data_IF_544766966759
#
_entry.id   IF_544766966759
#
_cell.length_a   1.000
_cell.length_b   1.000
_cell.length_c   1.000
_cell.angle_alpha   90.00
_cell.angle_beta   90.00
_cell.angle_gamma   90.00
#
_symmetry.space_group_name_H-M   'P 1'
#
loop_
_entity.id
_entity.type
_entity.pdbx_description
1 polymer ?
#
# COMPACT_ATOMS: atom_id res chain seq x y z
N UNK A 1 23.84 -8.94 -6.38
CA UNK A 1 22.66 -9.30 -6.49
C UNK A 1 21.11 -8.44 -6.93
N UNK A 2 20.09 -8.85 -7.63
CA UNK A 2 19.37 -8.09 -8.69
C UNK A 2 18.28 -7.48 -6.99
N UNK A 3 18.55 -5.71 -6.90
CA UNK A 3 17.94 -5.08 -6.27
C UNK A 3 15.94 -5.64 -6.66
N UNK A 4 15.48 -5.82 -5.73
CA UNK A 4 13.82 -6.04 -5.49
C UNK A 4 13.01 -5.39 -4.74
N UNK A 5 11.72 -5.10 -5.36
CA UNK A 5 11.10 -4.41 -4.50
C UNK A 5 9.52 -5.46 -4.60
N UNK A 6 9.37 -5.84 -3.53
CA UNK A 6 8.20 -6.88 -3.65
C UNK A 6 6.66 -5.67 -3.21
N UNK A 7 5.39 -5.81 -3.53
CA UNK A 7 4.45 -4.76 -3.22
C UNK A 7 3.38 -6.16 -3.53
N UNK A 8 2.86 -5.75 -2.49
CA UNK A 8 1.12 -6.10 -1.92
C UNK A 8 0.10 -5.21 -2.08
N UNK A 9 -0.91 -5.13 -3.11
CA UNK A 9 -1.76 -4.15 -3.41
C UNK A 9 -3.48 -4.04 -3.83
N UNK A 10 -3.86 -3.54 -3.54
CA UNK A 10 -5.14 -3.90 -4.13
C UNK A 10 -5.77 -2.29 -5.30
N UNK A 11 -6.59 -3.12 -6.28
CA UNK A 11 -6.87 -1.84 -6.92
C UNK A 11 -8.05 -2.27 -7.65
N UNK A 12 -9.56 -1.41 -6.82
CA UNK A 12 -10.40 -1.80 -7.82
C UNK A 12 -10.68 -1.33 -9.13
N UNK A 13 -10.47 0.30 -8.66
CA UNK A 13 -10.70 1.26 -10.53
C UNK A 13 -9.23 1.61 -10.88
N UNK A 14 -8.37 1.28 -10.73
CA UNK A 14 -7.52 1.01 -11.82
C UNK A 14 -6.24 2.27 -11.18
N UNK A 15 -6.45 3.04 -10.12
CA UNK A 15 -6.06 4.20 -9.63
C UNK A 15 -4.79 3.76 -9.20
N UNK A 16 -4.50 2.53 -8.34
CA UNK A 16 -3.41 1.74 -7.46
C UNK A 16 -2.72 1.53 -8.61
N UNK A 17 -3.23 0.83 -9.09
CA UNK A 17 -2.94 0.22 -10.22
C UNK A 17 -1.89 0.82 -11.41
N UNK A 18 -1.98 1.85 -11.50
CA UNK A 18 -1.53 3.21 -12.19
C UNK A 18 -0.53 3.36 -11.70
N UNK A 19 -0.51 3.94 -10.68
CA UNK A 19 0.35 3.91 -9.76
C UNK A 19 1.62 3.30 -9.44
N UNK A 20 1.40 2.32 -9.26
CA UNK A 20 2.10 0.78 -9.10
C UNK A 20 2.64 0.30 -10.76
N UNK A 21 2.44 1.05 -11.65
CA UNK A 21 2.91 0.80 -12.79
C UNK A 21 3.98 2.04 -13.29
N UNK A 22 4.00 3.08 -12.90
CA UNK A 22 4.77 4.42 -13.21
C UNK A 22 5.69 4.27 -11.66
N UNK A 23 5.34 3.39 -10.87
CA UNK A 23 6.55 3.26 -10.05
C UNK A 23 7.65 2.15 -10.65
N UNK A 24 7.27 0.91 -10.88
CA UNK A 24 7.73 -0.24 -11.96
C UNK A 24 8.51 0.48 -12.62
N UNK A 25 8.29 1.29 -13.64
CA UNK A 25 8.95 1.77 -14.59
C UNK A 25 10.26 2.96 -13.92
N UNK A 26 9.97 3.69 -13.10
CA UNK A 26 10.79 4.32 -11.97
C UNK A 26 12.00 3.72 -11.40
N UNK A 27 11.59 2.67 -10.90
CA UNK A 27 12.59 1.46 -10.31
C UNK A 27 13.60 0.75 -11.31
N UNK A 28 12.90 0.59 -12.59
CA UNK A 28 13.65 -0.58 -13.59
C UNK A 28 14.79 0.69 -14.00
N UNK A 29 14.65 1.82 -14.46
CA UNK A 29 15.26 2.69 -14.78
C UNK A 29 17.02 3.05 -13.96
N UNK A 30 16.83 2.25 -12.65
CA UNK A 30 17.46 2.30 -11.38
C UNK A 30 18.06 0.82 -11.44
N UNK A 31 17.50 -0.19 -11.91
CA UNK A 31 17.97 -1.19 -12.23
C UNK A 31 17.21 -2.52 -11.28
N UNK A 32 16.25 -1.72 -10.29
CA UNK A 32 15.59 -2.57 -9.08
C UNK A 32 14.07 -3.11 -10.16
N UNK A 33 14.24 -4.38 -9.84
CA UNK A 33 13.15 -4.94 -10.54
C UNK A 33 11.69 -5.16 -9.38
N UNK A 34 10.64 -4.50 -9.64
CA UNK A 34 9.29 -4.20 -8.65
C UNK A 34 8.73 -6.30 -9.25
N UNK A 35 8.17 -6.87 -8.02
CA UNK A 35 7.30 -7.48 -8.41
C UNK A 35 5.86 -7.56 -7.22
N UNK A 36 4.63 -6.82 -8.49
CA UNK A 36 3.46 -6.66 -7.85
C UNK A 36 2.69 -7.61 -7.55
N UNK A 37 1.88 -7.83 -6.47
CA UNK A 37 0.51 -8.54 -7.12
C UNK A 37 -0.84 -8.26 -6.62
N UNK A 38 -1.60 -8.03 -7.38
CA UNK A 38 -2.73 -6.81 -7.08
C UNK A 38 -3.52 -8.39 -6.53
N UNK A 39 -4.08 -8.19 -5.21
CA UNK A 39 -5.29 -8.93 -4.26
C UNK A 39 -6.20 -9.10 -4.72
N UNK A 40 -6.41 -8.17 -5.61
CA UNK A 40 -8.04 -8.63 -6.67
C UNK A 40 -8.10 -9.20 -7.66
N UNK A 41 -7.23 -9.57 -8.63
CA UNK A 41 -6.78 -10.97 -9.50
C UNK A 41 -6.13 -12.37 -9.00
N UNK A 42 -5.44 -12.03 -7.56
CA UNK A 42 -5.31 -13.46 -7.01
C UNK A 42 -5.92 -13.16 -5.66
N UNK A 43 -7.08 -14.18 -5.67
CA UNK A 43 -7.85 -13.76 -4.32
C UNK A 43 -7.51 -14.76 -3.31
N UNK A 44 -6.69 -15.84 -3.97
CA UNK A 44 -6.07 -17.07 -2.87
C UNK A 44 -4.77 -16.40 -1.88
N UNK A 45 -5.05 -16.39 -0.69
CA UNK A 45 -3.70 -16.22 -0.22
C UNK A 45 -2.74 -17.23 0.52
N UNK A 46 -1.22 -16.74 0.40
CA UNK A 46 0.02 -17.60 0.69
C UNK A 46 0.83 -16.87 1.63
N UNK A 47 1.49 -17.99 2.15
CA UNK A 47 2.13 -17.13 3.15
C UNK A 47 3.88 -16.50 2.61
N UNK A 48 3.64 -15.38 2.74
CA UNK A 48 4.75 -14.47 2.58
C UNK A 48 5.50 -14.37 3.55
N UNK A 49 6.64 -14.57 2.54
CA UNK A 49 8.43 -14.84 3.45
C UNK A 49 9.13 -14.06 3.09
N UNK A 50 8.96 -13.28 1.93
CA UNK A 50 10.33 -11.69 1.37
C UNK A 50 9.37 -10.69 2.00
N UNK A 51 10.24 -9.58 2.46
CA UNK A 51 10.08 -8.14 2.92
C UNK A 51 9.48 -7.68 1.45
N UNK A 52 8.16 -7.35 2.24
CA UNK A 52 7.58 -6.10 0.96
C UNK A 52 6.43 -4.71 1.35
N UNK A 53 5.70 -4.00 1.10
CA UNK A 53 5.21 -2.81 0.94
C UNK A 53 3.85 -2.97 0.35
N UNK A 54 3.18 -2.35 1.54
CA UNK A 54 1.58 -2.59 1.14
C UNK A 54 0.77 -1.33 0.43
N UNK A 55 -0.12 -1.00 -0.60
CA UNK A 55 -0.83 0.22 -0.62
C UNK A 55 -2.17 -0.18 -0.88
N UNK A 56 -3.07 0.42 0.12
CA UNK A 56 -4.53 1.04 0.28
C UNK A 56 -4.91 1.66 -0.39
N UNK A 57 -6.05 1.61 -1.02
CA UNK A 57 -6.82 2.85 -1.72
C UNK A 57 -8.10 2.80 -0.55
N UNK A 58 -8.71 3.87 -0.66
CA UNK A 58 -9.56 4.37 0.62
C UNK A 58 -10.89 4.05 0.46
N UNK A 59 -11.65 2.98 0.82
CA UNK A 59 -13.07 3.34 0.46
C UNK A 59 -13.56 3.04 1.70
N UNK A 60 -14.13 3.56 2.17
CA UNK A 60 -15.27 4.01 3.17
C UNK A 60 -16.76 4.37 3.03
N UNK A 61 -17.55 3.33 3.99
CA UNK A 61 -18.74 3.26 4.85
C UNK A 61 -19.12 4.10 5.65
N UNK A 62 -19.96 5.12 5.54
CA UNK A 62 -20.53 5.96 6.70
C UNK A 62 -20.72 7.51 6.63
N UNK A 63 -21.82 7.68 7.61
CA UNK A 63 -22.30 9.30 7.24
C UNK A 63 -23.33 9.32 6.72
N UNK A 64 -24.25 9.91 7.07
CA UNK A 64 -26.00 10.48 7.15
C UNK A 64 -25.72 11.86 7.26
N UNK A 65 -24.95 12.52 6.74
CA UNK A 65 -24.46 14.18 6.44
C UNK A 65 -24.03 14.78 7.94
N UNK A 66 -24.31 14.15 8.66
CA UNK A 66 -23.79 14.55 10.04
C UNK A 66 -22.63 14.25 10.54
N UNK A 67 -22.27 12.79 10.95
CA UNK A 67 -21.48 12.10 11.08
C UNK A 67 -20.26 12.24 9.55
N UNK A 68 -18.94 11.67 9.80
CA UNK A 68 -17.48 10.93 8.92
C UNK A 68 -17.73 9.39 9.52
N UNK A 69 -18.07 8.62 7.86
CA UNK A 69 -17.96 7.31 8.35
C UNK A 69 -16.65 7.07 8.33
N UNK A 70 -16.42 5.72 9.07
CA UNK A 70 -14.76 5.40 9.37
C UNK A 70 -14.81 3.80 8.90
N UNK A 71 -15.82 3.45 8.53
CA UNK A 71 -15.71 1.86 8.13
C UNK A 71 -15.71 1.55 6.93
N UNK A 72 -14.28 0.83 6.65
CA UNK A 72 -13.58 -0.05 5.49
C UNK A 72 -14.56 -0.83 5.03
N UNK A 73 -14.86 -0.46 3.36
CA UNK A 73 -15.46 -1.29 2.63
C UNK A 73 -14.90 -1.76 1.36
N UNK A 74 -15.39 -3.05 1.12
CA UNK A 74 -14.62 -3.02 -0.56
C UNK A 74 -13.05 -3.75 -0.95
N UNK A 75 -12.61 -3.14 0.38
CA UNK A 75 -10.94 -2.96 0.31
C UNK A 75 -10.17 -4.32 1.28
N UNK A 76 -11.43 -4.86 2.09
CA UNK A 76 -10.57 -5.57 3.73
C UNK A 76 -10.10 -6.98 3.24
N UNK A 77 -10.45 -7.56 1.79
CA UNK A 77 -9.56 -8.90 1.19
C UNK A 77 -7.81 -8.68 1.72
N UNK A 78 -7.37 -7.06 1.36
CA UNK A 78 -6.10 -6.91 1.91
C UNK A 78 -5.72 -7.16 3.59
N UNK A 79 -6.28 -6.62 4.33
CA UNK A 79 -6.23 -6.40 5.39
C UNK A 79 -6.25 -8.18 6.11
N UNK A 80 -6.87 -8.83 5.17
CA UNK A 80 -7.23 -10.54 5.48
C UNK A 80 -6.03 -10.99 5.30
N UNK A 81 -5.67 -10.55 3.66
CA UNK A 81 -4.01 -11.41 3.17
C UNK A 81 -2.74 -10.61 4.03
N UNK A 82 -3.18 -9.57 4.85
CA UNK A 82 -2.09 -9.16 5.62
C UNK A 82 -1.94 -10.32 7.13
N UNK A 83 -3.62 -10.77 7.50
CA UNK A 83 -3.44 -11.08 8.63
C UNK A 83 -3.33 -12.94 8.58
N UNK A 84 -3.44 -13.21 7.47
CA UNK A 84 -3.00 -14.50 7.24
C UNK A 84 -1.44 -15.16 7.29
N UNK A 85 -1.61 -16.14 8.21
CA UNK A 85 0.16 -16.94 8.40
C UNK A 85 0.71 -15.59 9.23
N UNK A 86 0.26 -14.59 9.55
CA UNK A 86 1.04 -13.56 10.13
C UNK A 86 2.29 -12.77 9.25
N UNK A 87 1.34 -12.45 8.24
CA UNK A 87 1.93 -12.39 6.77
C UNK A 87 2.88 -10.56 6.93
N UNK A 88 1.52 -9.82 7.75
CA UNK A 88 2.14 -8.21 8.14
C UNK A 88 3.07 -8.23 8.77
N UNK A 89 3.55 -9.78 9.29
CA UNK A 89 5.32 -9.00 10.04
C UNK A 89 6.51 -9.28 8.92
N UNK A 90 6.21 -9.12 7.90
CA UNK A 90 6.75 -8.58 6.38
C UNK A 90 6.67 -7.46 6.15
N UNK A 91 5.72 -7.23 6.12
CA UNK A 91 5.03 -5.82 5.60
C UNK A 91 6.48 -4.53 6.56
N UNK A 92 6.90 -3.93 5.92
CA UNK A 92 7.81 -2.97 6.16
C UNK A 92 7.21 -1.26 6.00
N UNK A 93 5.96 -1.79 5.87
CA UNK A 93 4.87 -0.22 5.53
C UNK A 93 4.05 -0.38 4.92
N UNK A 94 3.09 0.84 4.77
CA UNK A 94 1.91 0.85 3.88
C UNK A 94 2.16 2.31 3.27
N UNK A 95 0.97 2.17 1.98
CA UNK A 95 1.29 3.64 1.00
C UNK A 95 -0.08 3.75 1.09
N UNK A 96 -1.05 4.76 1.74
CA UNK A 96 -2.45 4.82 1.17
C UNK A 96 -2.87 5.59 0.43
N UNK A 97 -3.65 5.57 -1.00
CA UNK A 97 -4.43 6.02 -1.96
C UNK A 97 -5.28 6.55 -1.60
N UNK A 98 -6.80 8.07 -1.94
CA UNK A 98 -7.19 8.24 -1.49
C UNK A 98 -7.72 9.48 -2.49
N UNK A 99 -8.94 10.53 -2.00
CA UNK A 99 -9.32 11.60 -2.92
C UNK A 99 -9.39 12.78 -2.14
N UNK A 100 -8.31 13.69 -1.89
CA UNK A 100 -8.62 15.14 -0.55
C UNK A 100 -10.34 15.63 -0.99
N UNK A 101 -11.06 15.56 -1.83
CA UNK A 101 -12.35 15.83 -1.24
C UNK A 101 -12.93 15.53 -0.62
N UNK A 102 -12.24 14.16 0.16
CA UNK A 102 -12.77 13.38 1.60
C UNK A 102 -12.15 13.71 3.09
N UNK A 103 -11.32 15.21 3.06
CA UNK A 103 -10.34 15.91 3.89
C UNK A 103 -10.31 14.75 5.16
N UNK A 104 -10.95 14.75 6.22
CA UNK A 104 -10.38 13.82 7.20
C UNK A 104 -10.24 12.35 6.97
N UNK A 105 -10.75 11.97 6.33
CA UNK A 105 -10.73 11.16 5.55
C UNK A 105 -9.84 10.29 4.35
N UNK A 106 -9.15 11.64 4.29
CA UNK A 106 -8.05 10.81 2.95
C UNK A 106 -6.98 10.21 3.57
N UNK A 107 -7.48 9.00 2.61
CA UNK A 107 -5.94 7.58 2.80
C UNK A 107 -6.07 7.41 4.30
N UNK A 108 -7.46 7.59 5.11
CA UNK A 108 -7.79 6.47 6.18
C UNK A 108 -7.24 5.52 6.61
N UNK A 109 -7.56 4.82 5.85
CA UNK A 109 -7.56 3.08 5.93
C UNK A 109 -6.38 2.97 6.33
N UNK A 110 -5.20 3.21 5.55
CA UNK A 110 -3.70 3.27 5.71
C UNK A 110 -3.56 3.58 6.95
N UNK A 111 -3.91 4.45 7.46
CA UNK A 111 -4.07 4.85 9.06
C UNK A 111 -4.79 3.90 10.40
N UNK A 112 -5.57 3.45 9.86
CA UNK A 112 -6.07 2.07 10.38
C UNK A 112 -5.45 0.84 10.77
N UNK A 113 -5.04 0.30 9.26
CA UNK A 113 -3.83 -0.47 8.82
C UNK A 113 -2.72 -0.52 9.64
N UNK A 114 -1.86 0.41 9.85
CA UNK A 114 -0.80 0.66 10.73
C UNK A 114 -1.41 0.38 12.14
N UNK A 115 -2.14 1.38 12.64
CA UNK A 115 -2.40 1.03 14.02
C UNK A 115 -2.72 -0.49 14.09
N UNK A 116 -3.46 -1.39 13.58
CA UNK A 116 -3.70 -2.45 13.71
C UNK A 116 -2.97 -3.49 13.41
N UNK A 117 -1.65 -3.49 12.58
CA UNK A 117 -0.74 -4.39 12.35
C UNK A 117 0.64 -4.03 12.63
N UNK A 118 0.82 -2.84 13.18
CA UNK A 118 1.92 -2.00 13.66
C UNK A 118 3.26 -1.74 12.74
N UNK A 119 3.10 -1.81 11.50
CA UNK A 119 4.00 -1.54 10.76
C UNK A 119 3.46 0.36 10.28
N UNK A 120 4.43 1.07 9.80
CA UNK A 120 4.16 2.61 9.73
C UNK A 120 3.60 2.49 8.35
N UNK A 121 3.05 4.29 8.33
CA UNK A 121 2.41 4.58 6.95
C UNK A 121 3.27 5.18 6.48
N UNK A 122 4.21 4.82 5.31
CA UNK A 122 5.17 5.78 4.49
C UNK A 122 4.80 6.77 3.90
N UNK A 123 3.69 6.64 3.11
CA UNK A 123 3.30 7.91 2.32
C UNK A 123 1.92 7.81 1.99
N UNK A 124 1.66 9.11 1.44
CA UNK A 124 -0.15 8.86 0.83
C UNK A 124 0.51 9.48 -0.64
N UNK A 125 -0.81 9.34 -1.26
CA UNK A 125 -0.85 10.05 -2.38
C UNK A 125 -2.38 10.09 -3.20
N UNK A 126 -2.71 10.90 -4.42
CA UNK A 126 -3.95 11.25 -4.57
C UNK A 126 -4.07 10.65 -6.03
N UNK A 127 -5.42 9.81 -5.53
CA UNK A 127 -5.90 9.38 -7.19
C UNK A 127 -5.16 8.39 -7.49
N UNK A 128 -4.19 8.84 -8.87
CA UNK A 128 -3.70 8.14 -9.52
C UNK A 128 -1.47 8.28 -9.41
N UNK A 129 -1.48 9.37 -8.46
CA UNK A 129 -0.51 9.90 -8.05
C UNK A 129 0.14 10.82 -9.49
N UNK A 130 1.08 11.85 -8.89
CA UNK A 130 1.84 12.75 -9.63
C UNK A 130 3.65 11.74 -10.17
N UNK A 131 4.22 12.47 -10.70
CA UNK A 131 5.41 12.43 -10.89
C UNK A 131 6.30 12.68 -9.64
N UNK A 132 6.31 13.72 -9.17
CA UNK A 132 6.70 14.19 -8.26
C UNK A 132 6.32 13.45 -6.93
N UNK A 133 4.67 12.40 -6.79
CA UNK A 133 4.37 11.33 -5.86
C UNK A 133 5.58 10.06 -6.32
N UNK A 134 5.53 9.63 -7.15
CA UNK A 134 6.59 7.94 -7.56
C UNK A 134 7.90 8.57 -7.32
N UNK A 135 8.82 10.13 -7.56
CA UNK A 135 9.92 9.70 -6.66
C UNK A 135 10.40 10.03 -4.98
N UNK A 136 9.18 10.67 -4.42
CA UNK A 136 9.25 11.01 -3.39
C UNK A 136 8.51 9.50 -2.44
N UNK A 137 7.70 8.62 -2.94
CA UNK A 137 7.57 7.09 -2.54
C UNK A 137 8.36 6.74 -2.81
N UNK A 138 9.34 6.21 -4.00
CA UNK A 138 9.79 5.48 -4.33
C UNK A 138 11.32 5.81 -3.18
N UNK A 139 11.84 6.61 -2.85
CA UNK A 139 12.77 6.98 -1.91
C UNK A 139 12.42 6.35 -0.68
N UNK A 140 11.03 6.53 -0.08
CA UNK A 140 10.89 6.55 0.88
C UNK A 140 10.60 4.68 1.13
N UNK A 141 10.48 4.21 0.19
CA UNK A 141 10.33 2.46 0.15
C UNK A 141 12.01 2.13 0.36
N UNK A 142 12.62 2.54 -0.11
CA UNK A 142 14.25 2.30 -0.29
C UNK A 142 14.84 2.65 0.79
N UNK A 143 14.61 3.53 1.66
CA UNK A 143 15.02 3.72 2.78
C UNK A 143 14.64 2.97 3.65
N UNK A 144 13.44 2.48 3.92
CA UNK A 144 12.11 1.71 4.88
C UNK A 144 12.75 0.54 4.93
N UNK A 145 13.02 0.06 3.72
CA UNK A 145 13.45 -1.54 3.21
C UNK A 145 14.56 -1.64 3.87
N UNK A 146 15.66 -0.89 3.96
CA UNK A 146 17.18 -1.28 3.99
C UNK A 146 17.02 -1.02 5.81
N UNK A 147 16.33 0.02 5.92
CA UNK A 147 15.92 -0.42 7.77
C UNK A 147 15.09 -1.57 8.30
N UNK A 148 14.51 -2.19 7.50
CA UNK A 148 13.54 -3.33 7.97
C UNK A 148 14.64 -4.60 7.89
N UNK A 149 15.44 -4.34 6.69
CA UNK A 149 16.29 -5.78 6.34
C UNK A 149 17.26 -5.67 7.88
N UNK A 150 17.31 -4.53 8.10
CA UNK A 150 18.80 -4.70 9.20
C UNK A 150 18.19 -5.40 10.92
N UNK A 151 17.07 -4.84 10.59
CA UNK A 151 16.09 -5.47 12.35
C UNK A 151 15.96 -6.39 12.16
N UNK A 152 15.82 -7.69 11.37
CA UNK A 152 15.56 -9.22 11.33
C UNK A 152 17.52 -9.96 11.33
#
# INVERSE_FOLDING_TARGET
MNKQINILYISLSGNTKAFIGKLTQYFAEQGVTVNALNVKEFPEFTRLNAPFVTFLPTFLKGGNGIDSGYTEILTTILGDYLAYENNYRYCYGIIGSGNRNFNKQFALTAKQYASRFGFPVLAEFELRGTKSDVSRIAQKITVQQAVFEKQK
#
